data_IF_338326574458
#
_entry.id   IF_338326574458
#
_cell.length_a   1.000
_cell.length_b   1.000
_cell.length_c   1.000
_cell.angle_alpha   90.00
_cell.angle_beta   90.00
_cell.angle_gamma   90.00
#
_symmetry.space_group_name_H-M   'P 1'
#
loop_
_entity.id
_entity.type
_entity.pdbx_description
1 polymer ?
#
# COMPACT_ATOMS: atom_id res chain seq x y z
N UNK A 1 3.24 3.56 -3.78
CA UNK A 1 4.21 4.35 -4.17
C UNK A 1 4.64 4.80 -3.33
N UNK A 2 5.42 4.59 -2.45
CA UNK A 2 6.98 4.94 -1.30
C UNK A 2 8.33 4.99 -2.50
N UNK A 3 8.85 5.48 -2.33
CA UNK A 3 10.04 5.56 -2.97
C UNK A 3 11.53 4.66 -2.38
N UNK A 4 10.99 4.09 -1.06
CA UNK A 4 12.32 3.30 -0.31
C UNK A 4 11.04 1.99 0.08
N UNK A 5 10.39 1.37 -0.80
CA UNK A 5 9.74 0.19 -0.61
C UNK A 5 8.98 -0.17 0.90
N UNK A 6 9.15 1.15 1.81
CA UNK A 6 7.84 1.28 2.55
C UNK A 6 6.24 0.39 2.22
N UNK A 7 6.13 0.40 1.60
CA UNK A 7 4.46 -0.07 1.10
C UNK A 7 4.05 -0.33 -0.38
N UNK A 8 3.74 -1.10 -0.51
CA UNK A 8 3.01 -2.01 -2.09
C UNK A 8 1.49 -1.69 -2.09
N UNK A 9 1.27 -2.20 -3.25
CA UNK A 9 -0.31 -1.98 -3.69
C UNK A 9 -0.78 -3.42 -3.61
N UNK A 10 -2.14 -3.65 -2.91
CA UNK A 10 -2.61 -5.13 -3.05
C UNK A 10 -4.31 -5.05 -3.31
N UNK A 11 -4.48 -6.14 -3.72
CA UNK A 11 -5.89 -6.28 -3.68
C UNK A 11 -6.81 -6.59 -2.71
N UNK A 12 -7.75 -6.29 -2.28
CA UNK A 12 -8.89 -6.79 -1.36
C UNK A 12 -9.49 -7.87 -2.08
N UNK A 13 -9.66 -9.49 -1.46
CA UNK A 13 -11.12 -9.69 -2.39
C UNK A 13 -12.44 -9.52 -1.68
N UNK A 14 -12.86 -10.81 -2.22
CA UNK A 14 -14.42 -10.59 -1.60
C UNK A 14 -14.47 -11.14 0.21
N UNK A 15 -13.55 -11.48 0.67
CA UNK A 15 -13.75 -12.11 1.86
C UNK A 15 -12.72 -11.24 2.94
N UNK A 16 -12.30 -9.97 2.16
CA UNK A 16 -11.34 -9.21 2.86
C UNK A 16 -9.85 -9.22 2.84
N UNK A 17 -9.70 -10.46 2.27
CA UNK A 17 -8.23 -11.12 2.63
C UNK A 17 -6.90 -10.25 1.57
N UNK A 18 -5.78 -9.89 1.61
CA UNK A 18 -4.77 -9.10 0.78
C UNK A 18 -4.33 -10.18 -0.17
N UNK A 19 -4.73 -9.50 -1.44
CA UNK A 19 -4.17 -10.41 -2.93
C UNK A 19 -3.16 -9.76 -3.61
N UNK A 20 -2.08 -10.48 -4.30
CA UNK A 20 -1.21 -10.02 -5.13
C UNK A 20 -2.22 -9.25 -6.07
N UNK A 21 -1.44 -7.74 -6.54
CA UNK A 21 -2.20 -6.95 -7.93
C UNK A 21 -1.54 -7.40 -9.25
N UNK A 22 -0.84 -8.94 -8.87
CA UNK A 22 0.12 -9.31 -9.77
C UNK A 22 -0.33 -8.52 -11.44
N UNK A 23 1.01 -8.22 -12.17
CA UNK A 23 1.23 -8.08 -13.64
C UNK A 23 0.88 -8.89 -14.39
N UNK A 24 0.77 -10.23 -14.24
CA UNK A 24 0.58 -10.95 -15.13
C UNK A 24 -1.04 -11.23 -16.06
N UNK A 25 -0.76 -10.44 -17.42
CA UNK A 25 -1.99 -9.49 -18.56
C UNK A 25 -2.56 -11.38 -18.72
N UNK A 26 -2.93 -12.33 -17.86
CA UNK A 26 -3.32 -13.86 -18.35
C UNK A 26 -4.23 -14.19 -17.17
N UNK A 27 -4.49 -13.61 -16.33
CA UNK A 27 -5.44 -14.33 -15.32
C UNK A 27 -6.78 -13.55 -15.20
N UNK A 28 -7.49 -13.43 -16.02
CA UNK A 28 -8.77 -13.11 -15.86
C UNK A 28 -9.53 -13.08 -14.77
N UNK A 29 -9.08 -14.17 -13.12
CA UNK A 29 -9.81 -13.93 -12.27
C UNK A 29 -8.93 -13.83 -10.75
N UNK A 30 -8.15 -13.00 -10.49
CA UNK A 30 -7.92 -12.66 -9.30
C UNK A 30 -8.74 -11.63 -8.72
N UNK A 31 -10.02 -12.00 -8.68
CA UNK A 31 -11.30 -11.03 -8.41
C UNK A 31 -11.07 -10.15 -6.60
N UNK A 32 -9.96 -8.90 -6.90
CA UNK A 32 -10.09 -8.03 -5.87
C UNK A 32 -11.35 -7.32 -6.21
N UNK A 33 -12.30 -6.45 -4.78
CA UNK A 33 -13.14 -5.55 -5.24
C UNK A 33 -12.82 -4.73 -5.05
N UNK A 34 -11.28 -3.63 -4.43
CA UNK A 34 -10.64 -2.71 -4.03
C UNK A 34 -9.18 -2.93 -4.12
N UNK A 35 -8.87 -1.67 -4.28
CA UNK A 35 -7.24 -1.68 -4.18
C UNK A 35 -7.16 -0.80 -2.69
N UNK A 36 -5.71 -1.64 -2.04
CA UNK A 36 -5.29 -0.45 -0.81
C UNK A 36 -3.88 -0.57 -0.71
N UNK A 37 -3.65 0.42 -0.02
CA UNK A 37 -1.86 0.54 -0.03
C UNK A 37 -1.37 -0.12 1.39
N UNK A 38 -0.78 -1.25 1.21
CA UNK A 38 -0.06 -1.60 2.45
C UNK A 38 1.59 -0.88 2.69
N UNK A 39 1.64 -1.26 4.05
CA UNK A 39 2.94 -0.88 4.59
C UNK A 39 3.17 -1.99 5.06
N UNK A 40 4.71 -2.43 4.49
CA UNK A 40 5.13 -3.58 4.52
C UNK A 40 6.64 -3.45 5.15
N UNK A 41 7.34 -2.52 5.10
CA UNK A 41 8.51 -2.03 5.98
C UNK A 41 8.08 -0.77 6.71
N UNK A 42 7.72 -0.94 7.56
CA UNK A 42 7.08 0.36 8.41
C UNK A 42 9.23 1.10 8.79
N UNK A 43 9.85 -0.05 9.66
CA UNK A 43 10.99 0.40 10.22
C UNK A 43 12.67 1.25 9.31
N UNK A 44 12.13 1.12 8.00
CA UNK A 44 12.52 1.70 6.41
C UNK A 44 11.83 3.67 6.04
N UNK A 45 10.47 3.68 6.85
CA UNK A 45 10.19 4.96 6.81
C UNK A 45 10.81 5.44 8.09
N UNK A 46 11.28 7.29 6.93
CA UNK A 46 12.18 8.43 7.64
C UNK A 46 11.21 9.61 7.56
N UNK A 47 10.23 9.39 7.49
CA UNK A 47 8.90 10.49 8.08
C UNK A 47 9.53 11.58 6.74
N UNK A 48 9.87 11.18 4.95
CA UNK A 48 10.01 12.05 4.46
C UNK A 48 8.67 12.57 3.76
N UNK A 49 7.41 12.21 4.02
CA UNK A 49 5.95 12.64 3.61
C UNK A 49 5.92 12.77 2.34
N UNK A 50 6.78 11.83 1.05
CA UNK A 50 6.04 11.68 -0.20
C UNK A 50 4.53 11.05 -0.08
N UNK A 51 4.71 9.94 0.18
CA UNK A 51 3.25 9.24 0.12
C UNK A 51 2.24 10.14 0.37
N UNK A 52 2.45 10.95 1.40
CA UNK A 52 1.55 11.87 1.69
C UNK A 52 1.07 12.87 0.66
N UNK A 53 2.53 13.19 0.23
CA UNK A 53 2.14 14.22 -0.97
C UNK A 53 1.46 13.90 -2.21
N UNK A 54 1.76 12.64 -2.81
CA UNK A 54 1.45 11.80 -4.05
C UNK A 54 0.18 10.99 -3.86
N UNK A 55 -0.16 10.60 -2.70
CA UNK A 55 -1.58 10.54 -3.05
C UNK A 55 -2.81 11.17 -3.26
N UNK A 56 -3.19 11.27 -4.48
CA UNK A 56 -4.30 12.25 -4.96
C UNK A 56 -5.54 12.01 -4.27
N UNK A 57 -6.01 11.26 -3.64
CA UNK A 57 -6.78 10.68 -2.57
C UNK A 57 -6.87 10.90 -0.89
N UNK A 58 -5.78 11.53 -0.82
CA UNK A 58 -5.27 12.42 1.00
C UNK A 58 -5.74 10.99 1.62
N UNK A 59 -5.14 9.51 1.32
CA UNK A 59 -5.89 8.63 2.27
C UNK A 59 -4.84 8.36 3.22
N UNK A 60 -3.40 8.82 2.81
CA UNK A 60 -2.55 8.36 3.51
C UNK A 60 -2.22 9.19 5.27
N UNK A 61 -2.27 9.18 6.49
CA UNK A 61 -2.46 9.60 7.57
C UNK A 61 -0.70 8.84 8.60
N UNK A 62 -0.06 10.06 8.74
CA UNK A 62 1.21 9.78 9.28
C UNK A 62 1.05 10.53 10.83
N UNK A 63 1.65 9.16 11.67
CA UNK A 63 1.66 9.87 13.16
C UNK A 63 3.26 9.47 13.33
N UNK A 64 3.79 9.99 14.48
CA UNK A 64 4.80 9.85 15.55
C UNK A 64 4.78 8.67 15.72
N UNK A 65 6.09 7.88 15.31
CA UNK A 65 6.19 6.03 16.06
C UNK A 65 7.06 6.56 17.16
N UNK A 66 6.54 6.59 18.13
CA UNK A 66 7.44 6.95 19.57
C UNK A 66 8.25 6.18 19.16
N UNK A 67 9.69 6.72 19.37
CA UNK A 67 10.86 6.37 20.23
C UNK A 67 10.87 5.86 21.50
N UNK A 68 10.52 4.58 21.46
CA UNK A 68 11.52 3.49 22.65
C UNK A 68 12.65 4.17 22.83
#
# INVERSE_FOLDING_TARGET
MCGRGVMTLMGVDDDGELVSTGADEDDDEETFTRKVMVVIQAGVCIGCGACARVCGKGCQKHGVEPLD
#
